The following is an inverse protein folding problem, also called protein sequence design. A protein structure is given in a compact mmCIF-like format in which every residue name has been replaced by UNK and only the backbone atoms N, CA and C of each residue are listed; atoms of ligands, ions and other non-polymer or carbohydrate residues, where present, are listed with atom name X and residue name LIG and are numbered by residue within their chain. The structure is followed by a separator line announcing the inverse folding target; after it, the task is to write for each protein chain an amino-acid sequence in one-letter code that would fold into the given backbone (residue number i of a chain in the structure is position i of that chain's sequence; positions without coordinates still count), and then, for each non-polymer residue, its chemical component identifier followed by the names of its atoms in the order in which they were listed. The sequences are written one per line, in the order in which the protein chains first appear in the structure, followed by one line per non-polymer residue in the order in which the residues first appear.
data_IF_982825003495
#
_entry.id   IF_982825003495
#
_cell.length_a   1.000
_cell.length_b   1.000
_cell.length_c   1.000
_cell.angle_alpha   90.00
_cell.angle_beta   90.00
_cell.angle_gamma   90.00
#
_symmetry.space_group_name_H-M   'P 1'
#
loop_
_entity.id
_entity.type
_entity.pdbx_description
1 polymer ?
#
# COMPACT_ATOMS: atom_id res chain seq x y z
N UNK A 1 21.46 12.99 -6.07
CA UNK A 1 20.73 11.85 -7.23
C UNK A 1 18.84 12.09 -6.64
N UNK A 2 18.12 12.64 -7.41
CA UNK A 2 16.88 12.78 -7.23
C UNK A 2 16.37 10.97 -7.59
N UNK A 3 15.40 11.36 -6.97
CA UNK A 3 13.97 10.29 -6.89
C UNK A 3 13.05 10.53 -6.29
N UNK A 4 12.03 10.12 -7.15
CA UNK A 4 10.31 10.41 -7.46
C UNK A 4 10.00 8.70 -6.75
N UNK A 5 9.55 9.11 -5.99
CA UNK A 5 8.57 8.14 -5.32
C UNK A 5 6.75 8.04 -5.63
N UNK A 6 6.19 7.31 -6.23
CA UNK A 6 4.62 7.15 -7.15
C UNK A 6 3.76 6.57 -6.02
N UNK A 7 2.25 6.92 -6.16
CA UNK A 7 1.29 6.20 -6.21
C UNK A 7 0.00 6.44 -6.42
N UNK A 8 -0.56 5.76 -7.61
CA UNK A 8 -1.44 6.15 -8.18
C UNK A 8 -2.75 5.47 -7.65
N UNK A 9 -2.71 4.72 -6.46
CA UNK A 9 -4.31 3.88 -5.63
C UNK A 9 -5.00 5.19 -5.29
N UNK A 10 -5.26 4.71 -4.63
CA UNK A 10 -6.45 5.52 -3.43
C UNK A 10 -4.80 6.79 -2.49
N UNK A 11 -5.37 7.87 -2.39
CA UNK A 11 -4.57 8.18 -2.26
C UNK A 11 -3.10 9.35 -3.16
N UNK A 12 -3.25 8.90 -3.89
CA UNK A 12 -2.33 8.89 -4.81
C UNK A 12 -1.61 10.32 -4.70
N UNK A 13 -0.10 10.47 -5.02
CA UNK A 13 0.34 11.13 -4.80
C UNK A 13 1.83 10.80 -5.33
N UNK A 14 2.69 12.16 -5.00
CA UNK A 14 4.31 11.67 -5.58
C UNK A 14 5.23 11.96 -3.73
N UNK A 15 6.21 11.41 -3.94
CA UNK A 15 7.30 12.36 -3.02
C UNK A 15 8.83 12.55 -3.73
N UNK A 16 9.26 13.05 -3.32
CA UNK A 16 10.72 13.64 -3.97
C UNK A 16 11.87 13.57 -2.60
N UNK A 17 12.71 12.53 -3.30
CA UNK A 17 14.06 12.17 -2.31
C UNK A 17 15.36 12.89 -3.38
N UNK A 18 16.50 13.46 -2.31
CA UNK A 18 17.18 13.73 -2.89
C UNK A 18 18.27 13.31 -1.84
N UNK A 19 19.38 12.43 -2.51
CA UNK A 19 20.43 11.82 -1.55
C UNK A 19 20.25 11.58 -0.21
N UNK A 20 19.16 10.52 -0.05
CA UNK A 20 18.43 10.28 1.25
C UNK A 20 17.49 10.30 1.94
N UNK A 21 17.70 12.28 1.81
CA UNK A 21 16.31 13.06 2.13
C UNK A 21 15.60 13.31 1.70
N UNK A 22 14.01 12.90 2.20
CA UNK A 22 13.19 13.81 1.65
C UNK A 22 13.00 15.55 1.96
N UNK A 23 12.37 15.24 0.26
CA UNK A 23 12.85 17.23 0.31
C UNK A 23 10.75 17.48 0.07
N UNK A 24 10.15 16.89 -0.25
CA UNK A 24 8.56 17.14 -0.69
C UNK A 24 7.84 15.75 -0.72
N UNK A 25 6.79 15.72 0.15
CA UNK A 25 5.75 14.74 -0.06
C UNK A 25 4.52 15.56 -0.71
N UNK A 26 3.57 15.20 -1.50
CA UNK A 26 2.12 16.05 -1.72
C UNK A 26 1.07 14.66 -2.22
N UNK A 27 -0.30 15.04 -1.67
CA UNK A 27 -0.88 14.18 -2.17
C UNK A 27 -2.02 14.85 -3.52
N UNK A 28 -2.34 13.79 -4.41
CA UNK A 28 -3.02 14.74 -5.27
C UNK A 28 -4.70 15.54 -5.05
N UNK A 29 -5.33 14.88 -4.01
CA UNK A 29 -6.22 15.53 -3.31
C UNK A 29 -6.45 17.01 -3.00
N UNK A 30 -4.81 17.42 -2.80
CA UNK A 30 -4.54 18.39 -2.01
C UNK A 30 -4.86 19.88 -3.27
N UNK A 31 -4.67 18.96 -4.07
CA UNK A 31 -4.09 19.95 -5.79
C UNK A 31 -6.30 19.95 -6.20
N UNK A 32 -6.42 18.98 -6.63
CA UNK A 32 -7.10 18.56 -7.48
C UNK A 32 -9.20 18.93 -6.87
N UNK A 33 -8.65 18.76 -5.26
CA UNK A 33 -9.49 18.56 -4.38
C UNK A 33 -10.86 17.49 -4.41
N UNK A 34 -10.49 16.62 -5.17
CA UNK A 34 -10.99 15.48 -4.98
C UNK A 34 -10.63 14.39 -3.52
N UNK A 35 -11.32 14.54 -2.83
CA UNK A 35 -11.08 13.55 -1.46
C UNK A 35 -10.63 11.90 -2.04
N UNK A 36 -9.63 11.61 -1.15
CA UNK A 36 -9.07 9.90 -1.52
C UNK A 36 -8.78 9.59 -3.09
N UNK A 37 -8.72 10.39 -3.67
CA UNK A 37 -8.18 10.49 -5.16
C UNK A 37 -7.40 9.63 -5.45
N UNK A 38 -7.85 8.35 -6.46
CA UNK A 38 -7.16 7.43 -7.28
C UNK A 38 -6.77 7.46 -8.47
N UNK A 39 -5.35 7.52 -8.96
CA UNK A 39 -5.15 7.99 -10.53
C UNK A 39 -4.00 8.01 -10.63
N UNK A 40 -3.68 8.70 -11.48
CA UNK A 40 -2.54 9.16 -11.84
C UNK A 40 -2.36 10.82 -10.77
N UNK A 41 -0.71 10.58 -10.64
CA UNK A 41 -0.56 12.24 -9.79
C UNK A 41 -0.09 13.14 -10.50
N UNK A 42 -0.45 13.61 -11.40
CA UNK A 42 -0.06 14.88 -12.65
C UNK A 42 0.34 15.53 -12.03
N UNK A 43 -0.60 16.44 -11.19
CA UNK A 43 -0.45 17.97 -10.90
C UNK A 43 0.25 17.57 -10.14
N UNK A 44 0.53 16.81 -9.03
CA UNK A 44 1.93 16.48 -8.10
C UNK A 44 2.73 16.42 -8.87
N UNK A 45 3.22 15.89 -9.53
CA UNK A 45 4.84 15.57 -10.28
C UNK A 45 5.01 17.02 -10.97
N UNK A 46 4.20 17.69 -11.84
CA UNK A 46 4.20 19.10 -12.32
C UNK A 46 4.58 20.02 -11.39
N UNK A 47 3.77 20.09 -10.18
CA UNK A 47 3.60 20.95 -8.53
C UNK A 47 5.51 20.85 -8.54
N UNK A 48 5.76 19.56 -8.00
CA UNK A 48 7.22 19.85 -7.46
C UNK A 48 7.92 19.72 -8.71
N UNK A 49 8.44 19.30 -9.68
CA UNK A 49 9.02 19.86 -11.01
C UNK A 49 9.67 20.91 -10.91
N UNK A 50 8.12 21.33 -11.00
CA UNK A 50 8.37 22.86 -11.77
C UNK A 50 9.00 23.84 -10.07
N UNK A 51 8.76 23.33 -9.04
CA UNK A 51 8.83 24.10 -7.26
C UNK A 51 10.74 23.97 -7.34
N UNK A 52 10.85 23.14 -7.97
CA UNK A 52 12.14 22.42 -7.90
C UNK A 52 13.17 22.43 -8.33
N UNK A 53 12.16 23.24 -9.70
CA UNK A 53 13.19 23.76 -11.48
C UNK A 53 13.89 22.64 -11.74
N UNK A 54 13.27 21.55 -11.83
CA UNK A 54 13.89 19.88 -12.18
C UNK A 54 13.15 19.64 -13.53
N UNK A 55 13.54 18.72 -14.04
CA UNK A 55 13.02 18.32 -15.44
C UNK A 55 13.06 16.74 -15.53
N UNK A 56 12.15 16.44 -15.85
CA UNK A 56 11.65 14.59 -15.74
C UNK A 56 13.54 14.05 -15.64
N UNK A 57 14.06 14.50 -16.97
CA UNK A 57 15.57 13.63 -17.02
C UNK A 57 16.53 14.08 -15.98
N UNK A 58 16.30 14.87 -14.62
CA UNK A 58 16.99 15.25 -13.65
C UNK A 58 16.75 14.25 -12.66
N UNK A 59 15.41 13.25 -12.72
CA UNK A 59 15.50 12.03 -12.01
C UNK A 59 16.14 11.04 -12.27
N UNK A 60 16.72 10.31 -11.17
CA UNK A 60 17.61 9.30 -11.54
C UNK A 60 16.58 8.14 -11.66
N UNK A 61 15.73 7.95 -10.61
CA UNK A 61 14.32 7.08 -10.39
C UNK A 61 13.11 7.00 -10.67
N UNK A 62 12.30 6.77 -11.14
CA UNK A 62 10.80 6.63 -10.64
C UNK A 62 10.58 5.53 -10.28
N UNK A 63 10.07 5.71 -8.62
CA UNK A 63 9.75 4.06 -8.23
C UNK A 63 8.02 4.01 -7.62
N UNK A 64 8.13 2.97 -7.95
CA UNK A 64 6.39 2.57 -7.52
C UNK A 64 6.07 1.51 -6.52
N UNK A 65 5.45 1.68 -5.73
CA UNK A 65 5.35 1.07 -4.33
C UNK A 65 4.68 0.03 -4.62
N UNK A 66 3.94 -0.54 -5.42
CA UNK A 66 3.25 -1.60 -5.67
C UNK A 66 3.97 -2.51 -7.03
N UNK A 67 3.24 -4.16 -6.75
CA UNK A 67 3.82 -4.88 -7.68
C UNK A 67 5.22 -5.19 -7.88
N UNK A 68 5.80 -4.84 -6.22
CA UNK A 68 7.34 -5.79 -6.01
C UNK A 68 7.51 -6.96 -6.28
N UNK A 69 7.83 -7.16 -7.28
CA UNK A 69 8.37 -9.15 -7.57
C UNK A 69 8.96 -9.99 -6.48
N UNK A 70 9.07 -9.20 -5.57
CA UNK A 70 9.45 -10.13 -4.49
C UNK A 70 8.79 -11.44 -3.17
N UNK A 71 6.95 -11.28 -3.71
CA UNK A 71 6.72 -12.61 -3.10
C UNK A 71 7.53 -13.70 -3.36
N UNK A 72 8.02 -14.44 -2.34
CA UNK A 72 7.60 -15.98 -2.57
C UNK A 72 6.72 -16.70 -2.81
N UNK A 73 5.88 -17.15 -3.73
CA UNK A 73 5.23 -16.82 -5.16
C UNK A 73 5.31 -18.75 -3.90
N UNK A 74 6.10 -19.87 -4.14
CA UNK A 74 5.94 -21.09 -2.89
C UNK A 74 5.30 -20.84 -1.94
N UNK A 75 5.70 -19.91 -0.83
CA UNK A 75 5.37 -20.05 0.48
C UNK A 75 4.09 -18.97 0.30
N UNK A 76 3.57 -18.41 -0.41
CA UNK A 76 2.03 -17.53 -1.14
C UNK A 76 1.33 -18.46 -1.25
N UNK A 77 1.65 -19.60 -1.91
CA UNK A 77 0.60 -20.43 -2.38
C UNK A 77 0.73 -21.58 -1.05
N UNK A 78 1.37 -21.86 -0.68
CA UNK A 78 1.43 -22.47 0.56
C UNK A 78 0.38 -22.03 1.64
N UNK A 79 0.86 -20.94 2.11
CA UNK A 79 -0.57 -20.30 3.47
C UNK A 79 -1.61 -19.75 2.52
N UNK A 80 -2.13 -19.85 1.35
CA UNK A 80 -3.20 -19.44 0.40
C UNK A 80 -4.01 -20.92 0.45
N UNK A 81 -3.63 -22.17 0.28
CA UNK A 81 -3.75 -23.01 0.34
C UNK A 81 -4.51 -23.56 1.77
N UNK A 82 -3.72 -23.63 2.41
CA UNK A 82 -3.66 -23.66 4.45
C UNK A 82 -5.11 -23.19 4.45
N UNK A 83 -4.98 -21.95 3.90
CA UNK A 83 -6.22 -21.29 4.80
C UNK A 83 -7.53 -21.01 3.64
N UNK A 84 -7.19 -21.48 2.51
CA UNK A 84 -8.70 -21.56 1.80
C UNK A 84 -9.19 -23.48 2.31
N UNK A 85 -8.45 -24.37 2.42
CA UNK A 85 -8.74 -25.19 2.73
C UNK A 85 -9.62 -25.02 4.12
N UNK A 86 -9.04 -24.69 4.93
CA UNK A 86 -9.60 -23.84 6.67
C UNK A 86 -11.42 -23.08 6.56
N UNK A 87 -11.18 -22.16 4.98
CA UNK A 87 -12.26 -21.91 5.29
C UNK A 87 -13.51 -22.44 4.33
N UNK A 88 -13.27 -23.36 3.73
CA UNK A 88 -14.18 -24.29 3.30
C UNK A 88 -14.25 -25.35 4.40
N UNK A 89 -13.75 -26.19 4.96
CA UNK A 89 -13.98 -26.85 6.37
C UNK A 89 -14.39 -26.36 7.29
N UNK A 90 -14.39 -24.64 7.27
CA UNK A 90 -15.73 -24.06 8.70
C UNK A 90 -16.72 -23.98 8.21
N UNK A 91 -16.72 -23.75 6.59
CA UNK A 91 -17.89 -23.13 6.13
C UNK A 91 -18.19 -23.46 4.28
N UNK A 92 -18.31 -24.85 3.99
CA UNK A 92 -18.50 -25.15 2.53
C UNK A 92 -18.89 -24.09 1.93
N UNK A 93 -19.75 -23.16 1.89
CA UNK A 93 -20.88 -22.59 1.33
C UNK A 93 -19.99 -21.13 0.99
N UNK A 94 -18.55 -20.67 1.55
CA UNK A 94 -17.64 -19.55 1.60
C UNK A 94 -16.69 -19.85 0.06
N UNK A 95 -17.23 -20.37 -1.00
CA UNK A 95 -16.48 -20.60 -2.06
C UNK A 95 -16.35 -19.76 -3.19
N UNK A 96 -17.77 -18.93 -3.06
CA UNK A 96 -18.20 -17.26 -3.59
C UNK A 96 -17.21 -16.11 -3.26
N UNK A 97 -17.37 -16.62 -2.12
CA UNK A 97 -16.27 -15.23 -1.52
C UNK A 97 -14.60 -15.27 -2.01
N UNK A 98 -14.52 -16.90 -1.49
CA UNK A 98 -13.00 -17.29 -1.72
C UNK A 98 -12.98 -16.53 -3.37
N UNK A 99 -13.74 -16.84 -4.55
CA UNK A 99 -13.47 -16.85 -5.69
C UNK A 99 -13.32 -15.04 -5.82
N UNK A 100 -14.57 -14.68 -5.32
CA UNK A 100 -14.08 -12.97 -5.29
C UNK A 100 -13.11 -12.46 -4.87
N UNK A 101 -12.90 -13.18 -3.59
CA UNK A 101 -11.01 -12.19 -3.30
C UNK A 101 -9.94 -12.71 -4.07
N UNK A 102 -9.87 -13.56 -4.59
CA UNK A 102 -8.64 -14.21 -5.47
C UNK A 102 -8.92 -13.02 -7.31
N UNK A 103 -9.82 -12.99 -7.45
CA UNK A 103 -10.17 -11.85 -8.62
C UNK A 103 -9.59 -10.69 -7.96
N UNK A 104 -10.35 -10.32 -6.98
CA UNK A 104 -9.59 -8.72 -6.94
C UNK A 104 -8.26 -8.66 -6.99
N UNK A 105 -7.59 -9.89 -6.16
CA UNK A 105 -6.04 -9.95 -5.81
C UNK A 105 -5.21 -9.54 -6.94
N UNK A 106 -6.15 -11.03 -8.15
CA UNK A 106 -5.18 -11.16 -9.82
C UNK A 106 -5.17 -9.65 -10.35
N UNK A 107 -6.16 -9.01 -10.66
CA UNK A 107 -6.23 -8.25 -12.02
C UNK A 107 -7.04 -6.92 -11.51
N UNK A 108 -7.06 -6.45 -10.18
CA UNK A 108 -6.86 -4.64 -9.69
C UNK A 108 -5.34 -4.40 -9.94
N UNK A 109 -4.29 -4.70 -9.66
CA UNK A 109 -3.45 -3.92 -9.37
C UNK A 109 -2.62 -4.03 -10.86
N UNK A 110 -2.78 -5.07 -12.16
CA UNK A 110 -2.50 -4.77 -13.19
C UNK A 110 -2.83 -3.57 -13.89
N UNK A 111 -4.62 -3.61 -13.75
CA UNK A 111 -4.69 -1.89 -14.76
C UNK A 111 -3.43 -0.77 -14.26
N UNK A 112 -3.51 -0.30 -12.63
CA UNK A 112 -2.79 0.65 -12.30
C UNK A 112 -1.53 0.56 -12.76
N UNK A 113 -0.92 -0.52 -12.57
CA UNK A 113 0.55 -0.38 -12.75
C UNK A 113 0.38 -0.37 -14.93
N UNK A 114 -0.48 -0.72 -15.20
CA UNK A 114 -0.22 -0.23 -16.98
C UNK A 114 -0.73 1.57 -17.14
N UNK A 115 -1.08 1.74 -16.28
CA UNK A 115 -1.63 3.16 -16.16
C UNK A 115 -0.10 3.43 -16.26
N UNK A 116 0.24 3.30 -15.05
CA UNK A 116 1.87 4.01 -14.45
C UNK A 116 2.75 3.70 -15.53
N UNK A 117 2.83 2.52 -16.10
CA UNK A 117 4.00 2.43 -17.22
C UNK A 117 3.32 3.10 -18.24
N UNK A 118 2.67 3.24 -19.12
CA UNK A 118 1.93 3.87 -20.06
C UNK A 118 2.62 5.86 -19.71
N UNK A 119 2.07 5.84 -18.56
CA UNK A 119 2.27 7.25 -17.87
C UNK A 119 3.93 7.77 -17.88
N UNK A 120 4.71 6.52 -17.53
CA UNK A 120 6.03 7.16 -17.31
C UNK A 120 6.63 7.20 -18.99
N UNK A 121 6.57 6.57 -19.79
CA UNK A 121 6.72 6.26 -21.07
C UNK A 121 6.38 7.90 -22.07
N UNK A 122 4.85 7.84 -21.72
CA UNK A 122 4.51 9.48 -22.21
C UNK A 122 5.69 10.18 -21.51
N UNK A 123 5.72 10.40 -20.27
CA UNK A 123 6.91 11.37 -20.01
C UNK A 123 8.10 11.20 -20.23
N UNK A 124 8.39 10.22 -21.31
CA UNK A 124 9.87 10.09 -22.03
C UNK A 124 10.67 9.10 -21.14
N UNK A 125 10.22 8.54 -19.39
CA UNK A 125 11.04 7.75 -19.31
C UNK A 125 11.35 6.50 -19.54
N UNK A 126 12.86 6.10 -19.52
CA UNK A 126 13.11 4.74 -19.89
C UNK A 126 12.67 3.98 -19.05
N UNK A 127 12.94 2.84 -19.13
CA UNK A 127 12.43 1.73 -18.26
C UNK A 127 13.25 0.85 -17.36
N UNK A 128 14.33 1.64 -17.96
CA UNK A 128 15.75 0.92 -16.67
C UNK A 128 15.51 2.12 -15.65
N UNK A 129 15.38 3.49 -15.58
CA UNK A 129 14.74 4.44 -14.85
C UNK A 129 13.45 4.06 -13.85
N UNK A 130 12.71 2.66 -14.15
CA UNK A 130 11.61 2.74 -13.70
C UNK A 130 12.12 1.29 -12.39
N UNK A 131 11.38 1.88 -11.01
CA UNK A 131 11.94 0.69 -10.00
C UNK A 131 10.13 0.45 -9.42
N UNK A 132 10.24 -1.13 -9.07
CA UNK A 132 9.02 -1.69 -8.35
C UNK A 132 9.70 -1.95 -6.94
N UNK A 133 9.12 -1.84 -6.37
CA UNK A 133 9.04 -1.82 -4.33
C UNK A 133 7.83 -2.89 -4.41
N UNK A 134 7.83 -3.75 -3.32
CA UNK A 134 7.09 -4.33 -2.51
C UNK A 134 6.06 -3.11 -1.37
N UNK A 135 4.66 -3.53 -1.81
CA UNK A 135 3.89 -2.40 -1.00
C UNK A 135 4.45 -2.22 0.55
N UNK A 136 3.91 -3.90 1.43
CA UNK A 136 4.27 -3.76 2.41
C UNK A 136 5.61 -3.31 2.88
N UNK A 137 6.77 -3.53 2.25
CA UNK A 137 8.20 -3.28 2.71
C UNK A 137 8.48 -1.81 2.65
N UNK A 138 7.31 -1.02 1.43
CA UNK A 138 7.36 0.29 1.62
C UNK A 138 6.85 1.31 2.65
N UNK A 139 5.87 0.48 2.89
CA UNK A 139 5.53 0.79 4.19
C UNK A 139 6.56 0.63 5.86
N UNK A 140 6.79 -0.34 5.51
CA UNK A 140 8.04 -0.51 6.87
C UNK A 140 9.09 0.66 6.64
N UNK A 141 9.67 0.87 5.36
CA UNK A 141 10.70 1.90 5.19
C UNK A 141 9.98 3.52 5.41
N UNK A 142 8.88 3.20 5.18
CA UNK A 142 8.10 4.68 5.71
C UNK A 142 8.31 4.75 7.02
N UNK A 143 8.01 3.99 7.62
CA UNK A 143 8.10 3.65 9.11
C UNK A 143 9.61 3.86 9.91
N UNK A 144 10.74 3.40 9.87
CA UNK A 144 11.62 3.28 10.28
C UNK A 144 12.69 3.88 9.42
N UNK A 145 13.05 4.66 8.25
CA UNK A 145 13.63 5.46 8.16
C UNK A 145 13.51 6.49 8.75
N UNK A 146 12.67 7.45 9.15
CA UNK A 146 12.01 8.15 9.63
C UNK A 146 12.30 8.57 11.36
N UNK A 147 12.30 7.01 12.11
CA UNK A 147 12.43 6.36 13.44
C UNK A 147 13.95 6.70 13.76
N UNK A 148 14.04 7.11 15.31
CA UNK A 148 15.06 7.42 16.17
C UNK A 148 15.56 6.04 16.19
N UNK A 149 15.27 5.29 15.69
CA UNK A 149 16.17 3.26 16.23
C UNK A 149 17.23 3.16 15.18
N UNK A 150 18.08 2.47 15.73
CA UNK A 150 19.36 1.98 14.37
C UNK A 150 18.85 0.16 13.78
N UNK A 151 17.47 -0.20 15.12
CA UNK A 151 16.62 -1.11 14.94
C UNK A 151 15.89 -1.57 15.43
N UNK A 152 14.61 -1.99 14.58
CA UNK A 152 13.45 -2.00 14.93
C UNK A 152 12.67 -3.67 14.49
N UNK A 153 11.81 -4.04 15.19
CA UNK A 153 10.87 -4.95 14.67
C UNK A 153 9.65 -3.99 14.15
N UNK A 154 9.03 -4.43 13.25
CA UNK A 154 8.52 -3.56 12.39
C UNK A 154 7.03 -4.14 12.44
N UNK A 155 5.55 -3.54 12.32
CA UNK A 155 4.91 -4.00 11.59
C UNK A 155 3.80 -3.39 10.88
N UNK A 156 3.64 -4.00 9.82
CA UNK A 156 2.25 -3.41 8.52
C UNK A 156 1.24 -3.67 8.97
N UNK A 157 0.38 -3.22 9.19
CA UNK A 157 -1.20 -3.34 9.30
C UNK A 157 -2.24 -2.45 7.82
N UNK A 158 -2.46 -3.17 7.25
CA UNK A 158 -3.35 -2.69 5.82
C UNK A 158 -4.20 -3.76 5.69
N UNK A 159 -5.29 -2.83 4.18
CA UNK A 159 -6.63 -3.50 3.68
C UNK A 159 -5.60 -4.98 3.06
N UNK A 160 -4.53 -3.88 2.21
CA UNK A 160 -4.19 -5.20 0.73
C UNK A 160 -2.98 -4.47 0.44
N UNK A 161 -1.78 -4.85 0.10
CA UNK A 161 -0.71 -4.96 -1.12
C UNK A 161 0.04 -6.27 -1.28
N UNK A 162 0.39 -6.11 -2.46
CA UNK A 162 1.26 -7.35 -2.79
C UNK A 162 0.67 -8.91 -2.75
N UNK A 163 -0.46 -8.56 -2.52
CA UNK A 163 -1.11 -10.21 -1.62
C UNK A 163 -1.02 -10.12 -0.29
N UNK A 164 -0.36 -9.05 0.17
CA UNK A 164 -0.52 -9.23 2.47
C UNK A 164 -1.53 -8.14 2.59
N UNK A 165 -2.02 -8.85 3.78
CA UNK A 165 -2.48 -7.12 4.23
C UNK A 165 -1.94 -6.89 5.69
N UNK A 166 -0.65 -7.68 6.30
CA UNK A 166 0.01 -7.52 7.43
C UNK A 166 1.38 -7.87 7.05
N UNK A 167 2.27 -7.34 7.65
CA UNK A 167 3.73 -8.01 7.80
C UNK A 167 4.30 -7.87 8.93
N UNK A 168 5.46 -8.80 9.72
CA UNK A 168 6.12 -8.49 10.48
C UNK A 168 7.73 -8.42 10.07
N UNK A 169 8.41 -7.50 10.10
CA UNK A 169 9.57 -6.87 9.70
C UNK A 169 11.12 -7.19 11.08
N UNK A 170 12.14 -7.03 10.71
CA UNK A 170 13.57 -6.99 11.60
C UNK A 170 13.68 -6.19 10.33
N UNK A 171 14.56 -4.85 11.18
CA UNK A 171 15.65 -3.82 10.48
C UNK A 171 16.29 -3.35 11.28
N UNK A 172 17.65 -3.11 10.25
CA UNK A 172 18.80 -2.77 10.99
C UNK A 172 19.99 -1.86 9.98
N UNK A 173 20.88 -1.96 10.35
CA UNK A 173 21.81 -1.03 9.46
C UNK A 173 22.22 -1.71 7.79
N UNK A 174 21.52 -3.54 7.78
CA UNK A 174 21.70 -3.90 6.70
C UNK A 174 20.36 -3.49 5.95
N UNK A 175 19.42 -3.11 6.25
CA UNK A 175 18.34 -2.96 5.41
C UNK A 175 16.89 -3.45 6.67
N UNK A 176 16.01 -4.30 5.63
CA UNK A 176 14.60 -4.56 6.08
C UNK A 176 14.56 -6.44 5.68
N UNK A 177 14.35 -6.95 6.31
CA UNK A 177 13.95 -8.25 5.91
C UNK A 177 12.64 -8.40 6.54
N UNK A 178 11.65 -9.15 6.00
CA UNK A 178 10.67 -9.13 6.14
C UNK A 178 10.18 -10.98 6.80
N UNK A 179 9.62 -10.94 7.93
CA UNK A 179 9.66 -12.77 9.16
C UNK A 179 8.85 -12.75 8.46
N UNK A 180 7.50 -12.72 9.03
CA UNK A 180 6.17 -13.43 8.07
C UNK A 180 5.25 -12.48 7.72
N UNK A 181 4.11 -12.57 7.38
CA UNK A 181 2.86 -11.99 6.43
C UNK A 181 2.11 -12.64 6.42
N UNK A 182 0.79 -11.75 6.80
CA UNK A 182 -0.67 -12.36 6.69
C UNK A 182 -1.12 -12.32 5.09
N UNK A 183 -2.30 -12.86 4.65
CA UNK A 183 -2.52 -12.54 3.20
C UNK A 183 -3.85 -11.79 2.98
N UNK A 184 -4.42 -11.33 2.49
CA UNK A 184 -5.57 -10.65 2.28
C UNK A 184 -6.77 -10.96 3.03
N UNK A 185 -6.89 -12.49 2.53
CA UNK A 185 -8.06 -13.07 3.48
C UNK A 185 -8.18 -13.06 4.74
N UNK A 186 -7.47 -12.26 5.49
CA UNK A 186 -6.64 -12.10 7.04
C UNK A 186 -6.87 -10.54 7.63
N UNK A 187 -7.33 -9.95 6.57
CA UNK A 187 -6.93 -8.31 6.58
C UNK A 187 -8.02 -7.75 7.80
N UNK A 188 -7.23 -7.29 8.89
CA UNK A 188 -7.84 -6.43 9.92
C UNK A 188 -8.23 -5.37 9.33
N UNK A 189 -7.72 -4.79 8.17
CA UNK A 189 -8.07 -3.75 7.66
C UNK A 189 -9.90 -3.97 7.01
N UNK A 190 -9.65 -4.91 6.24
CA UNK A 190 -11.25 -5.26 5.91
C UNK A 190 -11.75 -5.92 6.46
N UNK A 191 -11.74 -6.13 7.72
CA UNK A 191 -13.07 -6.12 9.06
C UNK A 191 -13.09 -4.92 9.09
N UNK A 192 -11.94 -4.01 9.67
CA UNK A 192 -12.74 -2.86 10.33
C UNK A 192 -13.68 -2.14 8.99
N UNK A 193 -13.26 -2.17 7.92
CA UNK A 193 -13.83 -1.38 6.92
C UNK A 193 -15.26 -2.04 6.72
N UNK A 194 -15.70 -3.59 6.82
CA UNK A 194 -16.65 -3.59 6.93
C UNK A 194 -17.68 -3.28 8.40
N UNK A 195 -17.38 -3.36 9.40
CA UNK A 195 -17.39 -2.47 10.49
C UNK A 195 -18.07 -1.44 10.37
N UNK A 196 -17.26 -0.59 9.64
CA UNK A 196 -17.64 0.87 9.00
C UNK A 196 -18.62 1.17 8.20
N UNK A 197 -18.83 0.80 7.42
CA UNK A 197 -20.03 0.26 6.54
C UNK A 197 -21.12 -0.83 7.55
N UNK A 198 -21.29 -1.73 8.28
CA UNK A 198 -22.59 -1.70 8.85
C UNK A 198 -22.96 -0.74 9.74
N UNK A 199 -21.98 0.01 10.17
CA UNK A 199 -22.01 1.21 11.14
C UNK A 199 -22.68 2.40 10.22
N UNK A 200 -22.99 1.67 9.25
CA UNK A 200 -24.09 3.40 8.14
C UNK A 200 -22.84 4.45 7.69
N UNK A 201 -21.69 4.03 8.07
CA UNK A 201 -20.72 5.06 7.51
C UNK A 201 -19.38 4.50 6.01
N UNK A 202 -18.94 5.65 5.55
CA UNK A 202 -18.54 5.40 4.32
C UNK A 202 -17.18 4.19 4.32
N UNK A 203 -16.82 3.16 4.14
CA UNK A 203 -15.86 2.88 4.23
C UNK A 203 -14.68 2.83 3.23
N UNK A 204 -13.21 2.77 3.46
CA UNK A 204 -12.44 3.32 3.04
C UNK A 204 -12.09 4.96 3.23
N UNK A 205 -13.06 5.65 4.35
CA UNK A 205 -12.80 6.80 4.21
C UNK A 205 -13.00 7.29 5.78
N UNK A 206 -14.19 6.46 6.62
CA UNK A 206 -14.73 6.76 7.78
C UNK A 206 -14.02 5.80 9.04
N UNK A 207 -13.65 5.13 8.60
CA UNK A 207 -12.35 4.81 9.94
C UNK A 207 -12.40 5.09 11.34
N UNK A 208 -11.62 6.50 11.12
CA UNK A 208 -11.14 7.34 11.94
C UNK A 208 -12.46 7.60 12.65
N UNK A 209 -13.63 7.80 11.82
CA UNK A 209 -15.15 8.26 13.13
C UNK A 209 -15.00 7.21 14.10
N UNK A 210 -14.79 5.93 13.43
CA UNK A 210 -15.49 4.45 14.28
C UNK A 210 -14.67 4.32 15.16
N UNK A 211 -13.28 5.06 15.27
CA UNK A 211 -12.14 5.01 16.40
C UNK A 211 -12.71 5.92 17.28
N UNK A 212 -13.29 6.99 16.73
CA UNK A 212 -13.46 8.18 17.59
C UNK A 212 -15.45 7.72 18.57
N UNK A 213 -15.53 6.99 17.47
CA UNK A 213 -17.01 6.33 18.56
C UNK A 213 -16.73 5.29 19.43
N UNK A 214 -15.72 4.57 19.51
CA UNK A 214 -15.22 3.46 20.22
C UNK A 214 -14.72 4.08 21.51
N UNK A 215 -13.89 5.17 21.39
CA UNK A 215 -13.91 5.89 22.83
C UNK A 215 -15.08 6.03 23.44
N UNK A 216 -16.39 5.97 23.19
CA UNK A 216 -17.21 6.10 24.16
C UNK A 216 -18.36 4.96 24.28
N UNK A 217 -17.55 3.71 23.50
CA UNK A 217 -18.01 2.49 24.19
C UNK A 217 -17.94 2.02 25.16
N UNK A 218 -18.61 0.64 25.41
CA UNK A 218 -18.01 0.04 27.06
C UNK A 218 -17.41 -1.79 25.70
N UNK A 219 -16.16 -1.58 26.35
CA UNK A 219 -15.64 -3.00 25.79
C UNK A 219 -16.19 -4.01 26.35
N UNK A 220 -16.70 -4.13 27.76
CA UNK A 220 -17.01 -5.18 28.38
C UNK A 220 -18.22 -5.85 27.49
N UNK A 221 -18.73 -5.38 26.71
CA UNK A 221 -19.94 -5.94 26.18
C UNK A 221 -19.57 -7.12 24.61
N UNK A 222 -18.37 -6.86 24.48
CA UNK A 222 -17.30 -7.62 23.49
C UNK A 222 -16.72 -8.31 23.91
N UNK A 223 -15.93 -8.55 25.46
CA UNK A 223 -14.84 -9.63 25.89
C UNK A 223 -15.73 -10.52 25.85
N UNK A 224 -15.12 -11.61 25.48
CA UNK A 224 -15.44 -13.05 25.76
C UNK A 224 -15.53 -13.61 27.07
#
# INVERSE_FOLDING_TARGET
MYLIGINNAIDAGVCLMKDGVLVEAINEERLNRKKNYQGLPQQCLDYLLNKQKLKVNDIGYFIYSWCGKQNNYSEYINKLTKRIIKALTNNPNCSKIIKARMQVELFRDEKLRFEFEQWMFELGVSKNKIVYLDHHKSHAWAAFAPSPFDEAFIFTFDARGDLKSCSASYADKNGIEELDYHLTFDSIGFLYGQITNYLGFTHNKHEGKVVGLAALGNPEKTLP
#
